data_IF_633433529650
#
_entry.id   IF_633433529650
#
_cell.length_a   1.000
_cell.length_b   1.000
_cell.length_c   1.000
_cell.angle_alpha   90.00
_cell.angle_beta   90.00
_cell.angle_gamma   90.00
#
_symmetry.space_group_name_H-M   'P 1'
#
loop_
_entity.id
_entity.type
_entity.pdbx_description
1 polymer ?
#
# COMPACT_ATOMS: atom_id res chain seq x y z
N UNK A 1 6.89 -4.98 4.14
CA UNK A 1 6.81 -5.39 5.26
C UNK A 1 6.52 -6.66 5.19
N UNK A 2 5.20 -7.20 4.68
CA UNK A 2 4.64 -8.43 4.39
C UNK A 2 4.38 -8.75 3.27
N UNK A 3 4.21 -10.05 2.97
CA UNK A 3 3.78 -11.05 1.68
C UNK A 3 2.49 -12.60 2.31
N UNK A 4 1.27 -11.38 2.23
CA UNK A 4 0.03 -12.24 3.39
C UNK A 4 0.29 -11.90 4.37
N UNK A 5 -0.25 -12.51 5.36
CA UNK A 5 0.04 -12.46 7.15
C UNK A 5 1.06 -13.07 7.45
N UNK A 6 1.59 -14.26 7.37
CA UNK A 6 2.60 -15.11 6.77
C UNK A 6 4.12 -14.61 7.54
N UNK A 7 4.12 -14.21 6.15
CA UNK A 7 5.71 -14.43 5.43
C UNK A 7 5.74 -12.51 5.60
N UNK A 8 7.30 -12.70 6.74
CA UNK A 8 7.79 -11.01 7.26
C UNK A 8 8.96 -11.33 6.26
N UNK A 9 8.83 -9.89 5.34
CA UNK A 9 10.23 -9.36 4.96
C UNK A 9 11.25 -9.65 5.62
N UNK A 10 12.70 -10.09 5.50
CA UNK A 10 13.62 -10.45 6.25
C UNK A 10 14.67 -9.19 6.35
N UNK A 11 14.52 -7.98 5.28
CA UNK A 11 14.98 -6.90 5.57
C UNK A 11 14.37 -6.21 6.48
N UNK A 12 13.10 -6.03 6.51
CA UNK A 12 11.69 -4.93 7.19
C UNK A 12 12.40 -4.29 8.50
N UNK A 13 13.21 -5.57 9.22
CA UNK A 13 13.32 -5.08 10.78
C UNK A 13 14.19 -3.69 10.74
N UNK A 14 15.36 -4.25 9.74
CA UNK A 14 16.90 -3.50 9.59
C UNK A 14 16.16 -1.99 9.15
N UNK A 15 15.53 -2.20 8.31
CA UNK A 15 14.89 -1.06 7.23
C UNK A 15 14.16 0.03 8.31
N UNK A 16 13.29 -0.66 9.11
CA UNK A 16 12.58 0.11 9.83
C UNK A 16 13.57 0.88 11.05
N UNK A 17 14.27 -0.13 11.57
CA UNK A 17 15.15 1.02 12.62
C UNK A 17 16.44 1.75 12.09
N UNK A 18 16.95 1.50 10.66
CA UNK A 18 17.66 2.47 10.38
C UNK A 18 17.06 4.22 10.05
N UNK A 19 15.64 3.50 9.15
CA UNK A 19 14.76 4.78 8.84
C UNK A 19 14.57 5.67 10.51
N UNK A 20 13.77 5.03 11.55
CA UNK A 20 14.09 5.56 12.65
C UNK A 20 15.44 5.96 13.42
N UNK A 21 16.06 5.83 13.46
CA UNK A 21 17.23 6.28 13.68
C UNK A 21 18.10 7.38 13.20
N UNK A 22 17.63 7.43 11.93
CA UNK A 22 17.30 8.64 10.86
C UNK A 22 16.60 9.61 11.17
N UNK A 23 15.28 9.70 12.19
CA UNK A 23 14.49 10.26 12.25
C UNK A 23 13.17 10.44 11.21
N UNK A 24 13.41 9.62 10.08
CA UNK A 24 12.93 9.60 9.19
C UNK A 24 11.55 9.04 8.92
N UNK A 25 10.37 9.79 8.47
CA UNK A 25 8.72 8.93 8.51
C UNK A 25 9.02 7.76 7.19
N UNK A 26 8.12 6.56 7.23
CA UNK A 26 7.78 5.37 6.31
C UNK A 26 6.64 5.14 6.07
N UNK A 27 6.16 4.66 5.21
CA UNK A 27 4.95 3.57 5.24
C UNK A 27 5.46 2.34 4.92
N UNK A 28 4.47 1.72 5.23
CA UNK A 28 4.20 -0.26 4.55
C UNK A 28 3.79 -0.30 4.36
N UNK A 29 4.05 -1.67 3.12
CA UNK A 29 2.49 -2.29 2.46
C UNK A 29 2.73 -3.79 3.15
N UNK A 30 1.47 -4.43 2.80
CA UNK A 30 1.52 -5.78 2.95
C UNK A 30 1.19 -5.96 0.93
N UNK A 31 1.82 -6.89 0.36
CA UNK A 31 1.44 -7.17 -0.65
C UNK A 31 0.57 -8.89 -0.45
N UNK A 32 -0.63 -8.34 -0.82
CA UNK A 32 -2.04 -8.92 0.15
C UNK A 32 -2.54 -9.86 -0.75
N UNK A 33 -2.32 -11.06 -0.16
CA UNK A 33 -2.88 -12.48 -0.72
C UNK A 33 -4.30 -12.63 -0.04
N UNK A 34 -5.00 -12.42 0.55
CA UNK A 34 -6.47 -12.70 1.80
C UNK A 34 -7.32 -13.43 0.78
N UNK A 35 -7.99 -14.41 1.23
CA UNK A 35 -8.69 -15.25 0.31
C UNK A 35 -9.52 -14.96 1.09
N UNK A 36 -10.30 -14.59 1.98
CA UNK A 36 -11.66 -13.64 1.96
C UNK A 36 -11.69 -12.69 3.18
N UNK A 37 -12.92 -12.19 3.43
CA UNK A 37 -12.85 -10.55 4.03
C UNK A 37 -12.41 -10.70 5.62
N UNK A 38 -12.40 -12.45 6.20
CA UNK A 38 -11.96 -12.47 7.24
C UNK A 38 -10.08 -12.34 7.37
N UNK A 39 -9.74 -13.04 6.40
CA UNK A 39 -8.40 -12.94 6.54
C UNK A 39 -7.80 -11.86 5.94
N UNK A 40 -8.34 -10.89 5.09
CA UNK A 40 -8.18 -9.56 4.87
C UNK A 40 -7.81 -8.27 6.16
N UNK A 41 -9.44 -8.80 7.33
CA UNK A 41 -9.18 -8.23 8.36
C UNK A 41 -7.94 -8.91 9.31
N UNK A 42 -7.60 -9.77 9.27
CA UNK A 42 -6.48 -10.69 9.69
C UNK A 42 -4.66 -10.36 9.36
N UNK A 43 -5.33 -10.32 8.14
CA UNK A 43 -3.54 -9.48 7.56
C UNK A 43 -3.51 -8.08 7.52
N UNK A 44 -4.31 -7.39 7.66
CA UNK A 44 -4.30 -6.00 8.21
C UNK A 44 -4.14 -5.56 9.79
N UNK A 45 -4.58 -6.67 10.53
CA UNK A 45 -4.28 -6.69 12.13
C UNK A 45 -2.46 -7.17 11.89
N UNK A 46 -2.03 -7.92 10.97
CA UNK A 46 -0.92 -7.99 11.46
C UNK A 46 0.12 -7.24 11.05
N UNK A 47 0.13 -6.68 9.91
CA UNK A 47 0.83 -5.25 9.47
C UNK A 47 0.96 -4.19 10.79
N UNK A 48 -0.21 -3.72 10.88
CA UNK A 48 -0.18 -2.65 12.21
C UNK A 48 0.53 -3.06 12.86
N UNK A 49 0.59 -4.95 13.42
CA UNK A 49 1.51 -5.22 14.45
C UNK A 49 2.97 -4.99 14.07
N UNK A 50 3.32 -5.85 13.50
CA UNK A 50 4.80 -5.30 13.16
C UNK A 50 5.15 -4.21 12.76
N UNK A 51 4.09 -3.15 12.11
CA UNK A 51 4.91 -1.87 12.22
C UNK A 51 4.21 -0.58 12.50
N UNK A 52 3.97 -1.07 13.96
CA UNK A 52 3.55 0.03 15.02
C UNK A 52 3.69 1.48 14.79
N UNK A 53 4.89 2.04 14.34
CA UNK A 53 5.86 3.05 13.72
C UNK A 53 5.68 3.65 13.00
N UNK A 54 4.85 2.69 11.65
CA UNK A 54 4.59 3.05 10.04
C UNK A 54 3.74 4.80 10.18
N UNK A 55 4.29 5.35 9.40
CA UNK A 55 3.73 7.14 9.46
C UNK A 55 2.04 6.59 8.70
N UNK A 56 2.28 5.42 7.85
CA UNK A 56 0.40 5.10 7.02
C UNK A 56 1.37 3.64 6.86
N UNK A 57 -0.08 3.02 6.21
CA UNK A 57 -0.03 1.37 5.80
C UNK A 57 -0.64 1.99 4.42
N UNK A 58 -0.40 0.46 3.92
CA UNK A 58 -0.53 0.30 2.06
C UNK A 58 -1.32 -0.84 1.96
N UNK A 59 -2.06 -1.13 1.34
CA UNK A 59 -2.74 -2.47 0.92
C UNK A 59 -2.22 -3.00 -0.63
N UNK A 60 -1.69 -3.66 -0.53
CA UNK A 60 -1.25 -4.14 -2.25
C UNK A 60 -1.83 -4.93 -2.67
N UNK A 61 -2.98 -4.85 -3.51
CA UNK A 61 -3.72 -5.63 -3.69
C UNK A 61 -3.69 -6.17 -5.33
N UNK A 62 -2.74 -6.82 -6.04
CA UNK A 62 -2.36 -6.85 -7.62
C UNK A 62 -2.99 -8.00 -7.79
N UNK A 63 -3.28 -9.08 -7.43
CA UNK A 63 -3.78 -10.36 -7.79
C UNK A 63 -5.26 -11.02 -6.81
N UNK A 64 -5.98 -11.56 -7.91
CA UNK A 64 -7.58 -12.25 -7.02
C UNK A 64 -6.75 -13.15 -6.54
N UNK A 65 -7.02 -13.16 -5.07
CA UNK A 65 -7.17 -14.11 -4.42
C UNK A 65 -8.07 -14.47 -3.66
N UNK A 66 -9.01 -14.04 -3.34
CA UNK A 66 -10.07 -14.36 -2.69
C UNK A 66 -11.16 -15.69 -3.40
N UNK A 67 -11.28 -16.32 -2.39
CA UNK A 67 -11.70 -17.38 -2.84
C UNK A 67 -13.55 -17.71 -2.18
N UNK A 68 -13.89 -16.85 -0.93
CA UNK A 68 -14.61 -16.86 -0.36
C UNK A 68 -15.03 -15.41 0.09
N UNK A 69 -16.80 -14.77 -0.40
CA UNK A 69 -17.31 -13.78 -1.02
C UNK A 69 -16.77 -13.34 -2.22
N UNK A 70 -16.59 -11.83 -2.22
CA UNK A 70 -15.89 -10.99 -3.09
C UNK A 70 -15.04 -10.01 -2.89
N UNK A 71 -14.12 -9.60 -3.66
CA UNK A 71 -12.96 -8.94 -4.00
C UNK A 71 -13.14 -7.37 -3.33
N UNK A 72 -14.48 -6.98 -3.67
CA UNK A 72 -14.43 -5.31 -2.90
C UNK A 72 -14.86 -5.23 -1.59
N UNK A 73 -15.83 -6.85 -0.66
CA UNK A 73 -15.96 -6.68 0.33
C UNK A 73 -14.49 -6.96 1.05
N UNK A 74 -13.67 -7.82 0.25
CA UNK A 74 -12.39 -8.03 0.76
C UNK A 74 -11.30 -6.84 1.07
N UNK A 75 -11.37 -6.16 0.22
CA UNK A 75 -10.50 -4.78 0.08
C UNK A 75 -10.97 -3.98 1.30
N UNK A 76 -12.43 -3.73 1.03
CA UNK A 76 -12.98 -3.23 2.00
C UNK A 76 -13.14 -3.20 3.73
N UNK A 77 -13.03 -4.62 3.95
CA UNK A 77 -12.69 -5.66 4.89
C UNK A 77 -11.14 -5.15 5.07
N UNK A 78 -10.61 -4.98 5.09
CA UNK A 78 -8.80 -4.80 5.18
C UNK A 78 -8.92 -3.23 5.30
N UNK A 79 -9.49 -2.21 4.72
CA UNK A 79 -9.71 -0.62 5.27
C UNK A 79 -10.30 -0.78 6.38
N UNK A 80 -12.19 -1.11 6.78
CA UNK A 80 -12.17 -0.77 7.94
C UNK A 80 -10.87 -1.45 8.98
N UNK A 81 -10.68 -2.92 9.02
CA UNK A 81 -9.82 -2.85 10.18
C UNK A 81 -8.73 -1.85 10.43
N UNK A 82 -7.69 -1.99 9.24
CA UNK A 82 -6.79 -1.29 9.31
C UNK A 82 -7.42 0.56 9.78
N UNK A 83 -8.12 1.17 9.68
CA UNK A 83 -8.50 2.42 9.95
C UNK A 83 -8.32 2.64 11.59
N UNK A 84 -9.14 0.86 12.40
CA UNK A 84 -9.59 0.77 13.49
C UNK A 84 -8.47 0.73 14.77
N UNK A 85 -7.06 0.61 13.89
CA UNK A 85 -5.49 0.34 14.40
C UNK A 85 -4.70 0.83 14.28
N UNK A 86 -4.69 2.15 12.87
CA UNK A 86 -4.19 3.07 12.31
C UNK A 86 -4.53 4.53 12.92
N UNK A 87 -6.15 4.39 13.96
CA UNK A 87 -5.82 6.08 14.42
C UNK A 87 -6.26 7.08 12.73
N UNK A 88 -5.22 7.99 12.66
CA UNK A 88 -5.59 8.94 12.12
C UNK A 88 -4.70 9.09 10.89
N UNK A 89 -3.85 7.84 10.87
CA UNK A 89 -2.71 7.43 9.91
C UNK A 89 -3.54 7.46 8.47
N UNK A 90 -3.15 7.42 7.70
CA UNK A 90 -3.40 7.04 6.11
C UNK A 90 -3.33 5.92 5.63
N UNK A 91 -4.41 5.53 4.95
CA UNK A 91 -4.32 4.14 4.60
C UNK A 91 -4.53 4.30 3.08
N UNK A 92 -3.51 3.72 2.21
CA UNK A 92 -3.87 3.70 0.46
C UNK A 92 -3.82 2.05 0.53
N UNK A 93 -4.47 2.13 -0.98
CA UNK A 93 -4.81 1.28 -1.99
C UNK A 93 -3.57 1.52 -2.92
N UNK A 94 -2.88 0.27 -3.40
CA UNK A 94 -1.83 0.21 -4.20
C UNK A 94 -2.46 -0.69 -5.01
N UNK A 95 -2.87 -0.65 -6.46
CA UNK A 95 -2.86 -1.39 -7.71
C UNK A 95 -2.53 -1.05 -9.08
N UNK A 96 -2.88 -1.82 -10.35
CA UNK A 96 -2.89 -1.37 -11.20
C UNK A 96 -4.03 -0.63 -11.74
N UNK A 97 -4.36 0.08 -12.61
CA UNK A 97 -5.78 1.17 -12.88
C UNK A 97 -6.88 0.05 -13.02
N UNK A 98 -6.62 -1.30 -13.95
CA UNK A 98 -7.27 -2.02 -15.06
C UNK A 98 -7.90 -2.91 -13.56
N UNK A 99 -6.63 -3.52 -13.03
CA UNK A 99 -6.91 -4.84 -12.02
C UNK A 99 -8.12 -4.12 -11.02
N UNK A 100 -7.84 -2.55 -10.10
CA UNK A 100 -8.85 -2.06 -9.71
C UNK A 100 -10.11 -1.41 -10.18
N UNK A 101 -10.36 -1.28 -11.40
CA UNK A 101 -11.69 -1.24 -11.89
C UNK A 101 -12.49 -2.28 -12.17
N UNK A 102 -11.23 -3.49 -12.02
CA UNK A 102 -12.15 -4.33 -12.08
C UNK A 102 -12.70 -5.31 -10.60
N UNK A 103 -12.19 -4.87 -9.87
CA UNK A 103 -11.67 -5.48 -8.64
C UNK A 103 -12.01 -4.65 -7.36
N UNK A 104 -11.84 -3.15 -7.55
CA UNK A 104 -12.04 -2.45 -6.80
C UNK A 104 -12.66 -1.42 -6.41
N UNK A 105 -13.26 -1.40 -7.48
CA UNK A 105 -13.81 0.05 -7.69
C UNK A 105 -14.69 1.09 -7.23
N UNK A 106 -15.78 0.23 -5.98
CA UNK A 106 -15.96 0.77 -5.11
C UNK A 106 -15.65 0.78 -3.72
N UNK A 107 -14.67 -0.51 -3.56
CA UNK A 107 -13.86 -0.61 -2.16
C UNK A 107 -12.52 0.81 -2.03
N UNK A 108 -12.14 1.18 -3.33
CA UNK A 108 -10.56 2.11 -3.33
C UNK A 108 -11.66 3.32 -2.40
N UNK A 109 -12.83 3.36 -2.23
CA UNK A 109 -13.43 4.68 -1.72
C UNK A 109 -13.16 4.48 -0.40
N UNK A 110 -13.14 3.77 0.29
CA UNK A 110 -12.62 3.22 1.57
C UNK A 110 -11.45 3.46 2.47
N UNK A 111 -10.11 4.08 1.17
CA UNK A 111 -8.79 4.53 1.54
C UNK A 111 -8.79 5.66 1.50
N UNK A 112 -7.92 6.58 1.96
CA UNK A 112 -7.29 7.95 1.74
C UNK A 112 -6.81 7.94 0.86
N UNK A 113 -6.28 7.54 -0.04
CA UNK A 113 -5.97 7.94 -1.29
C UNK A 113 -5.48 6.46 -2.52
N UNK A 114 -5.64 6.56 -3.62
CA UNK A 114 -4.88 5.77 -4.53
C UNK A 114 -3.57 6.48 -4.90
N UNK A 115 -2.97 4.75 -4.39
CA UNK A 115 -1.12 4.47 -5.29
C UNK A 115 -1.27 3.92 -6.38
N UNK A 116 -1.59 4.31 -7.73
CA UNK A 116 -1.79 4.07 -8.60
C UNK A 116 -0.28 3.68 -9.36
N UNK A 117 -0.55 2.12 -10.07
CA UNK A 117 0.47 1.85 -10.89
C UNK A 117 0.31 1.74 -12.50
N UNK A 118 0.99 2.57 -13.26
CA UNK A 118 1.11 2.85 -14.89
C UNK A 118 2.64 2.68 -15.30
N UNK A 119 3.17 1.63 -16.11
CA UNK A 119 4.24 2.43 -16.22
C UNK A 119 3.91 2.67 -17.66
N UNK A 120 3.92 3.91 -18.14
CA UNK A 120 3.66 4.59 -19.33
C UNK A 120 4.06 5.82 -19.61
N UNK A 121 4.29 6.89 -20.37
CA UNK A 121 5.09 7.84 -20.64
C UNK A 121 4.30 9.45 -20.14
N UNK A 122 2.80 8.80 -20.14
CA UNK A 122 1.83 10.10 -19.97
C UNK A 122 1.14 9.94 -18.58
N UNK A 123 1.20 11.00 -17.76
CA UNK A 123 0.25 10.64 -16.49
C UNK A 123 -0.83 10.28 -16.36
N UNK A 124 -1.59 8.94 -15.72
CA UNK A 124 -2.96 8.84 -15.34
C UNK A 124 -3.77 9.89 -15.14
N UNK A 125 -4.90 10.19 -16.10
CA UNK A 125 -6.03 11.21 -15.60
C UNK A 125 -6.92 10.51 -14.15
N UNK A 126 -6.60 9.87 -14.30
CA UNK A 126 -7.27 8.88 -12.57
C UNK A 126 -6.92 9.41 -11.18
N UNK A 127 -8.02 9.78 -10.64
CA UNK A 127 -7.92 10.46 -9.11
C UNK A 127 -6.69 9.29 -8.31
N UNK A 128 -5.88 10.03 -8.16
CA UNK A 128 -4.36 9.29 -7.27
C UNK A 128 -4.17 10.29 -6.30
N UNK A 129 -2.85 9.55 -5.43
CA UNK A 129 -2.44 10.37 -4.55
C UNK A 129 -0.87 10.39 -5.00
N UNK A 130 -0.30 9.06 -5.47
CA UNK A 130 0.44 8.31 -6.07
C UNK A 130 0.46 7.90 -7.16
N UNK A 131 1.37 7.32 -8.03
CA UNK A 131 2.21 7.22 -9.43
C UNK A 131 3.25 6.51 -9.15
N UNK A 132 2.75 5.62 -9.28
CA UNK A 132 4.31 4.40 -9.44
C UNK A 132 4.43 4.48 -11.41
N UNK A 133 5.62 5.26 -11.86
CA UNK A 133 5.62 5.39 -13.28
C UNK A 133 6.74 4.37 -13.72
N UNK A 134 7.50 3.66 -13.20
CA UNK A 134 8.06 2.63 -13.11
C UNK A 134 8.60 1.64 -12.26
N UNK A 135 8.70 0.26 -12.45
CA UNK A 135 9.85 -0.48 -11.33
C UNK A 135 11.51 -0.38 -12.15
N UNK A 136 11.85 0.45 -12.86
CA UNK A 136 13.26 0.26 -13.60
C UNK A 136 13.98 1.59 -13.45
N UNK A 137 13.75 2.16 -12.51
CA UNK A 137 14.47 3.41 -11.93
C UNK A 137 15.86 2.78 -11.50
N UNK A 138 17.06 2.97 -12.25
CA UNK A 138 18.41 2.95 -11.66
C UNK A 138 18.53 4.07 -10.62
N UNK A 139 18.81 3.02 -9.29
CA UNK A 139 19.31 4.10 -8.17
C UNK A 139 21.02 4.09 -8.18
N UNK A 140 22.14 5.15 -8.77
CA UNK A 140 23.43 5.23 -8.25
C UNK A 140 23.43 4.74 -6.66
N UNK A 141 22.88 5.15 -5.82
CA UNK A 141 22.97 5.28 -4.29
C UNK A 141 22.84 3.51 -4.24
N UNK A 142 22.19 2.82 -4.74
CA UNK A 142 22.03 1.68 -4.29
C UNK A 142 22.51 0.80 -5.16
N UNK A 143 23.08 1.28 -6.61
CA UNK A 143 23.27 0.68 -7.68
C UNK A 143 22.69 -0.77 -7.80
N UNK A 144 21.33 -0.23 -7.77
CA UNK A 144 20.54 -1.34 -8.89
C UNK A 144 19.36 -0.17 -9.20
N UNK A 145 18.24 -1.60 -10.05
CA UNK A 145 16.51 -0.50 -10.24
C UNK A 145 15.84 -0.71 -9.12
N UNK A 146 15.05 0.21 -8.61
CA UNK A 146 14.37 0.17 -7.93
C UNK A 146 12.65 0.94 -9.07
N UNK A 147 11.89 0.97 -8.16
CA UNK A 147 10.33 1.66 -8.12
C UNK A 147 10.60 2.79 -7.69
N UNK A 148 10.36 3.91 -8.70
CA UNK A 148 10.04 5.36 -8.84
C UNK A 148 8.68 5.91 -9.22
N UNK A 149 8.45 6.68 -7.99
CA UNK A 149 6.91 7.50 -8.03
C UNK A 149 6.98 9.01 -8.33
N UNK A 150 5.46 9.63 -8.82
CA UNK A 150 5.55 10.88 -8.48
C UNK A 150 4.31 11.01 -7.46
N UNK A 151 4.33 12.21 -6.57
CA UNK A 151 3.18 12.58 -6.02
C UNK A 151 2.12 13.62 -6.97
N UNK A 152 1.08 13.41 -6.53
CA UNK A 152 0.06 14.20 -7.48
C UNK A 152 0.11 15.48 -7.28
N UNK A 153 -0.06 16.16 -8.16
CA UNK A 153 0.69 18.13 -7.76
C UNK A 153 -0.51 18.74 -7.07
N UNK A 154 -1.59 17.57 -6.31
CA UNK A 154 -2.22 18.55 -5.45
C UNK A 154 -2.13 18.16 -3.90
N UNK A 155 -1.27 17.21 -3.78
CA UNK A 155 -1.08 16.69 -2.52
C UNK A 155 0.30 16.55 -2.13
N UNK A 156 0.10 16.97 -0.96
CA UNK A 156 1.70 17.97 -0.16
C UNK A 156 2.37 16.49 0.12
N UNK A 157 3.43 16.41 0.34
CA UNK A 157 4.02 15.03 0.81
C UNK A 157 3.89 14.77 2.41
N UNK A 158 3.88 16.01 3.42
CA UNK A 158 3.68 15.74 4.55
C UNK A 158 1.63 15.26 4.87
N UNK A 159 0.83 15.32 3.69
CA UNK A 159 -0.52 14.40 4.13
C UNK A 159 -0.15 13.04 4.31
N UNK A 160 1.23 12.23 3.87
CA UNK A 160 1.13 11.46 3.79
C UNK A 160 1.32 10.56 5.37
N UNK A 161 2.27 11.87 6.49
CA UNK A 161 2.45 11.61 7.80
C UNK A 161 1.80 12.73 8.56
N UNK A 162 0.52 13.37 8.14
CA UNK A 162 0.23 14.17 8.69
C UNK A 162 -0.94 13.31 9.87
#
# INVERSE_FOLDING_TARGET
AQYGSEYVDKTFEKNAALLEQNKMKYGVYSYSMYESPKDARYEAKTLSQRAPKAAFYINDYEEQTVKSGDDETAIQAWANEMRKLAGNKKILFYSYENFMLNHASNAVSSYDGYWLAAYQAEEPKREKVLWQYTNSYYSPELNQNVDANYIDENVNSSWFTS
#
